data_IF_876312038274
#
_entry.id   IF_876312038274
#
_cell.length_a   1.000
_cell.length_b   1.000
_cell.length_c   1.000
_cell.angle_alpha   90.00
_cell.angle_beta   90.00
_cell.angle_gamma   90.00
#
_symmetry.space_group_name_H-M   'P 1'
#
loop_
_entity.id
_entity.type
_entity.pdbx_description
1 polymer ?
#
# COMPACT_ATOMS: atom_id res chain seq x y z
N UNK A 1 -18.21 15.07 -10.74
CA UNK A 1 -18.55 14.17 -11.58
C UNK A 1 -19.60 13.41 -11.50
N UNK A 2 -20.26 14.15 -12.18
CA UNK A 2 -22.37 13.58 -12.04
C UNK A 2 -22.58 11.92 -12.67
N UNK A 3 -21.30 11.39 -13.12
CA UNK A 3 -21.34 10.08 -14.07
C UNK A 3 -20.95 8.67 -13.03
N UNK A 4 -20.59 9.02 -11.92
CA UNK A 4 -20.40 7.50 -10.95
C UNK A 4 -21.68 7.12 -10.97
N UNK A 5 -22.70 7.74 -10.91
CA UNK A 5 -24.48 7.22 -10.57
C UNK A 5 -25.03 7.31 -11.91
N UNK A 6 -25.76 6.37 -12.30
CA UNK A 6 -26.47 5.99 -13.40
C UNK A 6 -28.12 6.64 -13.22
N UNK A 7 -29.15 6.61 -13.70
CA UNK A 7 -30.55 7.29 -13.64
C UNK A 7 -30.99 6.29 -12.68
N UNK A 8 -30.62 5.08 -12.16
CA UNK A 8 -31.44 4.45 -11.56
C UNK A 8 -30.26 4.54 -10.15
N UNK A 9 -29.72 5.06 -10.03
CA UNK A 9 -29.06 5.39 -8.44
C UNK A 9 -27.96 3.99 -8.14
N UNK A 10 -27.71 2.98 -9.57
CA UNK A 10 -26.80 2.19 -9.34
C UNK A 10 -25.22 2.74 -9.78
N UNK A 11 -24.22 2.31 -8.69
CA UNK A 11 -22.97 3.02 -9.52
C UNK A 11 -22.14 2.35 -10.86
N UNK A 12 -21.59 3.12 -11.67
CA UNK A 12 -21.06 2.89 -12.73
C UNK A 12 -19.72 2.32 -12.64
N UNK A 13 -19.45 1.25 -12.41
CA UNK A 13 -18.41 -0.03 -11.54
C UNK A 13 -16.76 0.49 -12.33
N UNK A 14 -17.34 0.19 -14.26
CA UNK A 14 -16.37 0.09 -15.16
C UNK A 14 -15.88 1.77 -15.24
N UNK A 15 -16.76 2.33 -15.39
CA UNK A 15 -16.51 3.64 -14.64
C UNK A 15 -14.82 4.30 -13.86
N UNK A 16 -16.09 3.76 -12.55
CA UNK A 16 -14.93 4.26 -11.67
C UNK A 16 -13.75 3.35 -11.23
N UNK A 17 -13.76 2.15 -11.94
CA UNK A 17 -12.47 1.24 -12.13
C UNK A 17 -11.48 2.02 -12.60
N UNK A 18 -11.68 2.54 -14.16
CA UNK A 18 -10.85 3.15 -15.06
C UNK A 18 -10.76 4.38 -14.50
N UNK A 19 -11.53 5.01 -13.59
CA UNK A 19 -11.07 6.62 -12.72
C UNK A 19 -9.56 6.42 -11.88
N UNK A 20 -10.15 5.48 -11.20
CA UNK A 20 -9.44 4.67 -9.95
C UNK A 20 -7.88 4.46 -10.80
N UNK A 21 -7.89 3.75 -11.66
CA UNK A 21 -6.69 3.23 -12.11
C UNK A 21 -5.93 3.92 -12.80
N UNK A 22 -6.09 5.55 -12.95
CA UNK A 22 -5.53 6.86 -13.14
C UNK A 22 -5.47 7.71 -12.04
N UNK A 23 -5.61 7.02 -11.04
CA UNK A 23 -5.55 7.91 -9.70
C UNK A 23 -6.09 8.92 -9.54
N UNK A 24 -7.62 8.71 -10.09
CA UNK A 24 -8.84 9.70 -9.94
C UNK A 24 -9.36 9.78 -9.33
N UNK A 25 -9.49 10.93 -8.75
CA UNK A 25 -10.16 11.49 -7.16
C UNK A 25 -11.77 11.77 -7.62
N UNK A 26 -12.34 11.07 -6.49
CA UNK A 26 -13.81 11.66 -6.40
C UNK A 26 -13.82 12.85 -5.71
N UNK A 27 -14.93 13.29 -6.10
CA UNK A 27 -15.55 14.42 -5.13
C UNK A 27 -16.19 13.90 -3.54
N UNK A 28 -15.87 14.64 -2.73
CA UNK A 28 -16.33 14.22 -1.52
C UNK A 28 -17.41 13.88 -1.49
N UNK A 29 -18.79 14.39 -1.87
CA UNK A 29 -20.13 14.24 -1.46
C UNK A 29 -20.21 12.68 -2.48
N UNK A 30 -19.72 12.59 -3.50
CA UNK A 30 -19.50 11.53 -4.24
C UNK A 30 -19.42 10.21 -3.23
N UNK A 31 -18.30 10.60 -2.62
CA UNK A 31 -17.50 8.80 -1.99
C UNK A 31 -18.07 9.18 -0.98
N UNK A 32 -18.76 10.06 -0.11
CA UNK A 32 -19.81 9.99 0.89
C UNK A 32 -20.96 8.81 0.96
N UNK A 33 -21.20 9.47 -0.36
CA UNK A 33 -22.91 8.82 -0.94
C UNK A 33 -22.27 6.90 -0.97
N UNK A 34 -21.49 6.80 -1.53
CA UNK A 34 -20.70 5.30 -2.05
C UNK A 34 -20.85 4.79 -0.53
N UNK A 35 -19.77 5.26 0.82
CA UNK A 35 -19.34 4.79 1.90
C UNK A 35 -20.64 4.69 2.45
N UNK A 36 -21.70 5.76 2.69
CA UNK A 36 -22.97 5.63 3.41
C UNK A 36 -24.01 4.66 2.92
N UNK A 37 -24.08 4.56 1.51
CA UNK A 37 -25.06 3.88 0.85
C UNK A 37 -24.74 2.04 1.04
N UNK A 38 -23.42 1.91 1.11
CA UNK A 38 -22.49 0.57 1.05
C UNK A 38 -22.48 0.17 2.66
N UNK A 39 -22.85 1.41 3.72
CA UNK A 39 -22.65 1.03 5.20
C UNK A 39 -24.07 0.86 5.29
N UNK A 40 -25.51 1.38 4.70
CA UNK A 40 -26.77 1.36 4.98
C UNK A 40 -27.04 0.25 4.38
N UNK A 41 -26.17 -0.70 3.61
CA UNK A 41 -26.67 -2.67 3.20
C UNK A 41 -25.96 -3.04 3.82
N UNK A 42 -24.67 -2.75 4.59
CA UNK A 42 -24.06 -3.78 5.50
C UNK A 42 -24.77 -3.72 6.92
N UNK A 43 -25.44 -2.75 7.35
CA UNK A 43 -26.04 -2.68 8.75
C UNK A 43 -27.49 -3.66 8.71
N UNK A 44 -27.81 -3.69 7.33
CA UNK A 44 -29.12 -4.79 7.27
C UNK A 44 -28.72 -6.49 7.75
N UNK A 45 -27.37 -6.86 7.28
CA UNK A 45 -26.46 -7.99 7.19
C UNK A 45 -26.34 -8.16 8.48
N UNK A 46 -26.66 -9.92 9.14
CA UNK A 46 -26.39 -10.57 9.90
C UNK A 46 -24.77 -10.49 10.21
N UNK A 47 -24.44 -10.39 11.31
CA UNK A 47 -23.07 -10.84 11.80
C UNK A 47 -22.31 -11.89 11.37
N UNK A 48 -23.16 -13.04 11.31
CA UNK A 48 -22.83 -14.28 10.75
C UNK A 48 -23.58 -14.41 9.74
N UNK A 49 -22.92 -14.43 7.90
CA UNK A 49 -23.54 -14.62 7.12
C UNK A 49 -23.73 -15.70 6.39
N UNK A 50 -24.78 -16.10 5.68
CA UNK A 50 -25.28 -17.51 5.39
C UNK A 50 -24.92 -17.48 4.05
N UNK A 51 -23.87 -18.03 3.24
CA UNK A 51 -23.28 -18.25 1.96
C UNK A 51 -23.36 -19.50 1.29
N UNK A 52 -24.16 -19.59 0.25
CA UNK A 52 -24.13 -21.10 -0.64
C UNK A 52 -22.78 -20.86 -1.28
N UNK A 53 -22.48 -22.12 -1.40
CA UNK A 53 -21.56 -22.36 -3.25
C UNK A 53 -22.36 -22.02 -4.62
N UNK A 54 -21.56 -21.83 -5.83
CA UNK A 54 -20.18 -21.67 -5.73
C UNK A 54 -20.04 -20.10 -5.02
N UNK A 55 -19.11 -20.16 -4.33
CA UNK A 55 -18.34 -18.68 -4.15
C UNK A 55 -16.81 -18.78 -4.41
N UNK A 56 -16.41 -17.38 -4.61
CA UNK A 56 -14.74 -16.72 -4.57
C UNK A 56 -14.16 -16.39 -3.17
N UNK A 57 -13.61 -17.19 -2.42
CA UNK A 57 -13.40 -16.50 -0.81
C UNK A 57 -11.70 -15.68 -1.20
N UNK A 58 -11.55 -14.47 -0.41
CA UNK A 58 -10.52 -13.56 -0.76
C UNK A 58 -10.04 -13.05 0.70
N UNK A 59 -9.01 -13.22 0.94
CA UNK A 59 -8.47 -12.61 2.18
C UNK A 59 -8.05 -11.26 2.27
N UNK A 60 -7.01 -11.09 3.08
CA UNK A 60 -6.55 -9.74 3.11
C UNK A 60 -6.19 -8.58 1.40
N UNK A 61 -5.96 -7.64 1.72
CA UNK A 61 -6.11 -6.87 0.28
C UNK A 61 -4.76 -5.44 0.75
N UNK A 62 -5.35 -5.03 2.24
CA UNK A 62 -4.39 -3.95 2.11
C UNK A 62 -4.28 -2.78 1.28
N UNK A 63 -5.35 -2.10 1.04
CA UNK A 63 -4.91 -0.58 -0.21
C UNK A 63 -4.14 -1.25 -1.37
N UNK A 64 -3.91 -2.61 -1.48
CA UNK A 64 -3.39 -3.16 -2.74
C UNK A 64 -4.32 -2.88 -4.12
N UNK A 65 -4.47 -2.08 -4.29
CA UNK A 65 -6.11 -1.91 -5.38
C UNK A 65 -5.54 -2.11 -7.08
N UNK A 66 -4.48 -2.00 -7.61
CA UNK A 66 -4.30 -2.35 -8.31
C UNK A 66 -4.13 -4.37 -8.25
N UNK A 67 -3.74 -4.98 -7.40
CA UNK A 67 -3.91 -6.00 -7.19
C UNK A 67 -5.16 -6.61 -7.13
N UNK A 68 -5.60 -5.70 -6.54
CA UNK A 68 -7.56 -5.91 -6.33
C UNK A 68 -8.01 -6.00 -7.71
N UNK A 69 -7.83 -5.24 -8.67
CA UNK A 69 -8.12 -5.50 -10.17
C UNK A 69 -7.85 -6.70 -10.63
N UNK A 70 -6.25 -7.55 -10.17
CA UNK A 70 -6.02 -8.41 -10.97
C UNK A 70 -6.81 -9.73 -10.05
N UNK A 71 -7.35 -9.48 -9.51
CA UNK A 71 -7.83 -10.86 -8.01
C UNK A 71 -9.57 -10.64 -8.68
N UNK A 72 -9.53 -9.52 -9.47
CA UNK A 72 -11.36 -9.66 -10.01
C UNK A 72 -10.96 -10.75 -11.31
N UNK A 73 -9.68 -10.26 -11.79
CA UNK A 73 -9.62 -11.34 -13.74
C UNK A 73 -9.24 -12.42 -13.03
N UNK A 74 -8.68 -13.08 -11.78
CA UNK A 74 -8.23 -14.24 -11.96
C UNK A 74 -9.80 -14.61 -10.87
N UNK A 75 -10.21 -14.66 -10.23
CA UNK A 75 -11.62 -14.98 -9.57
C UNK A 75 -12.77 -15.21 -9.94
N UNK A 76 -12.76 -14.25 -11.80
CA UNK A 76 -14.36 -13.95 -12.30
C UNK A 76 -15.06 -12.49 -11.71
N UNK A 77 -15.58 -12.28 -12.96
CA UNK A 77 -16.46 -11.06 -12.56
C UNK A 77 -17.77 -11.58 -11.46
N UNK A 78 -17.69 -10.11 -11.09
CA UNK A 78 -18.65 -10.02 -9.66
C UNK A 78 -19.85 -9.97 -10.07
N UNK A 79 -20.30 -9.56 -11.78
CA UNK A 79 -21.67 -9.89 -11.88
C UNK A 79 -22.05 -10.95 -12.11
N UNK A 80 -21.16 -12.17 -12.48
CA UNK A 80 -21.03 -13.59 -12.81
C UNK A 80 -21.07 -14.37 -11.83
N UNK A 81 -20.19 -13.45 -10.35
CA UNK A 81 -19.22 -14.79 -9.49
C UNK A 81 -19.51 -14.43 -8.24
N UNK A 82 -19.94 -14.91 -7.16
CA UNK A 82 -20.23 -14.66 -6.01
C UNK A 82 -18.45 -14.62 -5.24
N UNK A 83 -18.97 -13.45 -4.20
CA UNK A 83 -17.52 -13.08 -3.70
C UNK A 83 -17.95 -13.11 -2.02
N UNK A 84 -16.91 -13.58 -1.73
CA UNK A 84 -17.15 -13.26 -0.10
C UNK A 84 -15.10 -13.04 0.51
N UNK A 85 -15.13 -11.53 1.23
CA UNK A 85 -14.04 -10.81 1.08
C UNK A 85 -14.05 -11.25 3.00
N UNK A 86 -12.48 -11.79 3.54
CA UNK A 86 -12.21 -11.81 4.83
C UNK A 86 -12.11 -10.40 5.70
N UNK A 87 -11.87 -9.83 4.68
CA UNK A 87 -11.68 -8.19 5.55
C UNK A 87 -10.06 -7.53 5.28
N UNK A 88 -9.58 -6.24 5.91
CA UNK A 88 -8.67 -6.12 5.68
C UNK A 88 -8.07 -5.37 4.42
N UNK A 89 -9.23 -4.95 4.35
CA UNK A 89 -9.11 -4.07 2.85
C UNK A 89 -8.31 -2.83 2.77
N UNK A 90 -8.10 -1.99 3.99
CA UNK A 90 -6.76 -0.94 4.43
C UNK A 90 -5.85 -1.05 4.78
N UNK A 91 -4.92 -0.14 5.14
CA UNK A 91 -3.67 0.06 5.55
C UNK A 91 -3.00 -0.18 4.81
N UNK A 92 -1.41 -0.05 5.15
CA UNK A 92 -0.41 -0.49 4.77
C UNK A 92 -0.08 0.03 3.21
N UNK A 93 -0.89 -0.49 1.92
CA UNK A 93 -0.85 -0.03 0.59
C UNK A 93 -1.36 1.27 1.01
N UNK A 94 -0.85 2.20 -0.13
CA UNK A 94 -1.52 3.51 -0.25
C UNK A 94 -2.94 3.83 -1.19
N UNK A 95 -3.46 2.85 -1.89
CA UNK A 95 -4.61 3.04 -2.32
C UNK A 95 -5.70 2.30 -1.32
N UNK A 96 -5.73 2.04 -0.43
CA UNK A 96 -6.65 2.33 0.53
C UNK A 96 -8.17 2.30 0.14
N UNK A 97 -8.34 4.19 -0.35
CA UNK A 97 -9.90 4.68 -0.43
C UNK A 97 -10.05 4.19 -1.34
N UNK A 98 -9.27 4.15 -2.47
CA UNK A 98 -9.85 3.34 -4.12
C UNK A 98 -10.31 1.90 -3.65
N UNK A 99 -9.99 0.86 -3.00
CA UNK A 99 -10.38 -0.41 -2.37
C UNK A 99 -11.52 -0.65 -2.33
N UNK A 100 -11.63 0.74 -0.68
CA UNK A 100 -12.93 0.87 -0.52
C UNK A 100 -13.92 1.16 -1.00
N UNK A 101 -13.94 2.41 -1.49
CA UNK A 101 -14.80 3.07 -3.26
C UNK A 101 -14.97 2.12 -3.87
N UNK A 102 -14.22 1.25 -4.41
CA UNK A 102 -14.83 0.03 -5.58
C UNK A 102 -15.78 -0.78 -4.83
N UNK A 103 -14.96 -1.37 -3.85
CA UNK A 103 -15.68 -2.74 -3.05
C UNK A 103 -16.94 -2.37 -2.57
N UNK A 104 -17.62 -1.24 -2.05
CA UNK A 104 -18.68 -0.95 -1.49
C UNK A 104 -19.24 -0.23 -2.61
N UNK A 105 -18.90 0.12 -4.00
CA UNK A 105 -19.82 0.25 -5.08
C UNK A 105 -20.26 -1.19 -6.03
N UNK A 106 -19.56 -2.31 -5.32
CA UNK A 106 -19.53 -3.61 -5.94
C UNK A 106 -20.97 -4.18 -5.09
N UNK A 107 -20.60 -3.38 -3.84
CA UNK A 107 -21.69 -4.15 -2.66
C UNK A 107 -23.29 -2.83 -2.93
N UNK A 108 -22.93 -2.15 -3.02
CA UNK A 108 -24.30 -1.53 -3.69
C UNK A 108 -24.93 -2.40 -5.04
N UNK A 109 -24.22 -2.60 -5.96
CA UNK A 109 -24.69 -2.99 -7.27
C UNK A 109 -24.91 -4.55 -6.89
N UNK A 110 -24.16 -5.22 -6.47
CA UNK A 110 -23.98 -6.83 -5.99
C UNK A 110 -24.69 -7.20 -4.77
N UNK A 111 -25.29 -6.91 -4.08
CA UNK A 111 -25.66 -6.67 -2.54
C UNK A 111 -25.97 -8.04 -2.04
N UNK A 112 -26.46 -9.11 -2.82
CA UNK A 112 -26.69 -10.69 -2.75
C UNK A 112 -25.88 -11.80 -3.03
N UNK A 113 -24.41 -10.85 -3.71
CA UNK A 113 -23.95 -11.72 -4.17
C UNK A 113 -22.02 -11.69 -3.74
N UNK A 114 -21.97 -9.96 -3.66
CA UNK A 114 -20.59 -9.90 -2.77
C UNK A 114 -20.93 -9.63 -1.44
N UNK A 115 -20.07 -10.20 -0.69
CA UNK A 115 -19.94 -10.19 0.54
C UNK A 115 -18.81 -9.56 1.29
N UNK A 116 -18.51 -9.06 2.52
CA UNK A 116 -17.57 -8.22 2.90
C UNK A 116 -17.87 -8.37 4.49
N UNK A 117 -16.59 -9.02 4.94
CA UNK A 117 -16.53 -9.29 6.53
C UNK A 117 -15.99 -8.45 6.76
N UNK A 118 -15.43 -7.95 8.79
CA UNK A 118 -14.67 -7.41 9.22
C UNK A 118 -13.13 -8.02 9.38
N UNK A 119 -11.98 -7.20 8.84
CA UNK A 119 -10.78 -7.76 9.38
C UNK A 119 -10.35 -6.72 10.84
N UNK A 120 -9.47 -7.42 11.15
CA UNK A 120 -8.80 -6.36 12.36
C UNK A 120 -8.51 -4.87 12.23
N UNK A 121 -8.38 -4.98 10.44
CA UNK A 121 -7.66 -3.29 10.09
C UNK A 121 -8.76 -2.61 9.95
N UNK A 122 -10.12 -2.82 10.04
CA UNK A 122 -11.36 -2.24 10.24
C UNK A 122 -11.78 -2.05 11.63
N UNK A 123 -10.64 -1.48 12.27
CA UNK A 123 -11.46 -0.70 13.99
C UNK A 123 -10.31 0.33 13.98
N UNK A 124 -10.62 1.21 15.04
CA UNK A 124 -9.36 2.54 15.41
C UNK A 124 -8.17 1.91 16.00
N UNK A 125 -8.49 0.75 16.45
CA UNK A 125 -7.24 0.09 17.51
C UNK A 125 -6.39 -0.19 17.01
N UNK A 126 -6.34 -1.49 15.85
CA UNK A 126 -5.16 -2.19 14.99
C UNK A 126 -4.95 -1.47 13.82
N UNK A 127 -5.27 -0.26 13.65
CA UNK A 127 -3.97 0.42 13.06
C UNK A 127 -3.06 0.81 13.65
N UNK A 128 -2.45 0.11 14.93
CA UNK A 128 -1.94 0.66 15.87
C UNK A 128 -0.91 -0.64 16.59
N UNK A 129 -1.70 -1.97 15.93
CA UNK A 129 -0.96 -3.13 16.47
C UNK A 129 -1.76 -4.37 16.44
N UNK A 130 -1.11 -5.88 16.08
CA UNK A 130 -1.10 -6.90 17.28
C UNK A 130 -0.54 -8.33 16.50
N UNK A 131 -0.62 -9.24 17.24
CA UNK A 131 -0.15 -11.16 17.10
C UNK A 131 -0.79 -11.69 17.42
N UNK A 132 -1.27 -12.43 16.25
CA UNK A 132 -2.60 -13.18 16.67
C UNK A 132 -2.00 -14.88 16.87
N UNK A 133 -0.81 -15.09 16.18
CA UNK A 133 -0.72 -16.43 15.81
C UNK A 133 -0.61 -17.49 17.24
N UNK A 134 -0.50 -17.22 18.26
CA UNK A 134 -0.27 -17.66 19.92
C UNK A 134 -1.74 -18.52 20.11
N UNK A 135 -2.90 -18.16 19.53
CA UNK A 135 -4.51 -18.28 19.70
C UNK A 135 -5.31 -19.41 19.18
N UNK A 136 -4.60 -20.40 18.28
CA UNK A 136 -5.48 -21.03 17.74
C UNK A 136 -4.74 -22.68 17.66
N UNK A 137 -4.70 -23.28 19.36
CA UNK A 137 -4.23 -25.02 18.85
C UNK A 137 -4.90 -25.70 18.14
N UNK A 138 -4.39 -26.97 17.42
CA UNK A 138 -5.32 -27.62 16.60
C UNK A 138 -6.54 -28.25 17.47
N UNK A 139 -6.27 -29.00 18.49
CA UNK A 139 -7.57 -29.54 19.27
C UNK A 139 -8.61 -28.93 19.65
N UNK A 140 -8.35 -27.06 19.80
CA UNK A 140 -9.65 -26.30 19.95
C UNK A 140 -10.38 -26.28 18.80
N UNK A 141 -9.67 -26.01 17.62
CA UNK A 141 -10.32 -26.01 16.53
C UNK A 141 -11.14 -27.67 15.83
N UNK A 142 -10.41 -28.42 15.95
CA UNK A 142 -11.28 -29.79 16.30
C UNK A 142 -12.36 -29.50 17.02
N UNK A 143 -12.54 -29.36 18.51
CA UNK A 143 -13.35 -29.14 19.14
C UNK A 143 -14.56 -28.17 18.47
N UNK A 144 -14.30 -27.54 18.13
CA UNK A 144 -14.98 -26.49 17.58
C UNK A 144 -15.68 -26.66 16.54
N UNK A 145 -15.04 -27.49 15.42
CA UNK A 145 -15.53 -28.04 14.33
C UNK A 145 -16.65 -28.93 14.26
N UNK A 146 -16.28 -29.94 15.50
CA UNK A 146 -16.87 -31.73 15.72
C UNK A 146 -18.75 -30.69 16.45
N UNK A 147 -18.15 -29.36 17.34
CA UNK A 147 -19.42 -29.68 18.72
C UNK A 147 -20.42 -28.51 17.08
N UNK A 148 -20.18 -27.88 16.45
CA UNK A 148 -20.58 -27.16 15.13
C UNK A 148 -21.24 -27.59 14.03
N UNK A 149 -20.65 -29.28 13.70
CA UNK A 149 -20.85 -30.04 12.64
C UNK A 149 -20.18 -29.40 11.22
N UNK A 150 -19.26 -29.15 11.48
CA UNK A 150 -18.49 -27.70 10.25
C UNK A 150 -17.06 -28.62 9.97
N UNK A 151 -16.74 -28.56 8.19
CA UNK A 151 -15.66 -29.30 8.21
C UNK A 151 -14.34 -28.61 7.99
N UNK A 152 -14.16 -27.55 8.19
CA UNK A 152 -13.10 -26.80 8.77
C UNK A 152 -13.73 -24.66 8.53
N UNK A 153 -12.51 -24.57 9.01
CA UNK A 153 -12.31 -22.69 9.40
C UNK A 153 -11.22 -22.45 7.93
N UNK A 154 -11.94 -21.39 7.31
CA UNK A 154 -11.16 -20.74 6.03
C UNK A 154 -11.13 -19.34 7.06
N UNK A 155 -9.89 -18.81 7.11
CA UNK A 155 -9.00 -17.42 7.66
C UNK A 155 -8.42 -17.00 6.52
N UNK A 156 -8.29 -15.44 7.20
CA UNK A 156 -7.21 -14.68 5.79
C UNK A 156 -6.38 -14.11 7.54
N UNK A 157 -5.59 -12.97 7.41
CA UNK A 157 -5.10 -12.04 8.36
C UNK A 157 -3.85 -12.20 8.76
N UNK A 158 -2.54 -13.83 8.45
CA UNK A 158 -1.36 -14.06 8.22
C UNK A 158 -1.00 -14.26 7.03
N UNK A 159 0.15 -12.63 6.60
CA UNK A 159 0.36 -13.46 5.42
C UNK A 159 1.16 -14.54 4.95
N UNK A 160 0.93 -15.34 3.96
CA UNK A 160 1.83 -16.57 3.32
C UNK A 160 2.64 -16.07 2.49
N UNK A 161 3.33 -17.17 1.79
CA UNK A 161 4.65 -17.01 1.01
C UNK A 161 3.71 -17.35 -0.23
N UNK A 162 2.99 -18.64 -0.28
CA UNK A 162 2.35 -19.03 -1.54
C UNK A 162 1.06 -18.68 -1.51
N UNK A 163 0.70 -17.20 -1.10
CA UNK A 163 -1.04 -16.67 -0.82
C UNK A 163 -1.93 -17.57 0.05
N UNK A 164 -1.81 -18.80 0.35
CA UNK A 164 -2.10 -20.19 1.18
C UNK A 164 -1.76 -20.65 1.98
N UNK A 165 -2.24 -21.36 3.65
CA UNK A 165 -2.42 -22.60 4.08
C UNK A 165 -2.72 -23.28 4.51
N UNK A 166 -2.68 -24.30 3.78
CA UNK A 166 -3.39 -25.82 4.75
C UNK A 166 -2.77 -26.09 5.23
N UNK A 167 -3.43 -26.36 6.64
CA UNK A 167 -3.35 -26.66 8.08
C UNK A 167 -3.41 -28.01 8.34
N UNK A 168 -2.77 -28.71 9.14
CA UNK A 168 -3.28 -30.47 9.40
C UNK A 168 -4.64 -30.46 9.85
N UNK A 169 -5.05 -32.20 8.82
CA UNK A 169 -5.88 -32.37 8.36
C UNK A 169 -6.66 -33.04 9.96
N UNK A 170 -8.05 -32.72 9.68
CA UNK A 170 -9.16 -33.57 10.86
C UNK A 170 -8.84 -34.93 10.58
N UNK A 171 -8.86 -35.20 11.82
CA UNK A 171 -8.56 -36.99 11.52
C UNK A 171 -10.06 -37.85 11.33
N UNK A 172 -11.18 -36.96 11.35
CA UNK A 172 -11.94 -37.98 11.23
C UNK A 172 -12.63 -37.51 9.60
N UNK A 173 -12.67 -37.08 9.09
CA UNK A 173 -12.86 -35.96 7.44
C UNK A 173 -11.70 -36.56 6.72
N UNK A 174 -10.17 -36.49 6.97
CA UNK A 174 -9.15 -36.19 5.98
C UNK A 174 -8.96 -34.78 5.50
N UNK A 175 -9.98 -34.00 6.14
CA UNK A 175 -9.57 -32.29 5.28
C UNK A 175 -8.89 -32.07 6.07
N UNK A 176 -8.39 -30.51 5.92
CA UNK A 176 -7.81 -29.40 6.38
C UNK A 176 -8.31 -28.77 7.66
N UNK A 177 -8.51 -28.87 8.80
CA UNK A 177 -9.01 -28.29 9.70
C UNK A 177 -9.09 -26.94 9.70
N UNK A 178 -8.15 -26.31 8.89
CA UNK A 178 -7.90 -24.77 9.31
C UNK A 178 -7.52 -24.08 7.63
N UNK A 179 -7.60 -23.15 7.63
CA UNK A 179 -6.81 -22.58 5.81
C UNK A 179 -6.93 -21.25 6.09
N UNK A 180 -5.81 -21.01 5.97
CA UNK A 180 -5.47 -19.38 5.64
C UNK A 180 -5.44 -18.80 4.30
N UNK A 181 -6.10 -17.94 3.46
CA UNK A 181 -6.30 -17.96 2.75
C UNK A 181 -5.68 -15.93 2.64
N UNK A 182 -4.70 -15.33 1.86
CA UNK A 182 -4.14 -14.29 1.54
C UNK A 182 -3.99 -13.70 0.41
N UNK A 183 -4.89 -12.51 -0.07
CA UNK A 183 -5.41 -12.13 -1.38
C UNK A 183 -3.89 -10.76 -1.60
N UNK A 184 -3.20 -10.32 -0.69
CA UNK A 184 -2.13 -9.08 -1.22
C UNK A 184 -0.86 -9.60 -1.37
N UNK A 185 -0.37 -9.86 -3.06
CA UNK A 185 1.15 -10.27 -3.74
C UNK A 185 1.96 -9.31 -3.63
N UNK A 186 3.29 -9.52 -3.07
CA UNK A 186 4.16 -9.05 -2.95
C UNK A 186 4.36 -7.93 -1.99
N UNK A 187 3.30 -8.15 -0.54
CA UNK A 187 2.94 -7.21 0.64
C UNK A 187 4.11 -6.16 0.80
N UNK A 188 3.76 -5.32 1.04
CA UNK A 188 4.17 -3.98 1.36
C UNK A 188 5.59 -3.98 0.53
N UNK A 189 5.35 -4.36 -0.77
CA UNK A 189 6.17 -4.45 -1.81
C UNK A 189 7.99 -5.12 -1.24
N UNK A 190 8.08 -5.55 -0.71
CA UNK A 190 9.44 -6.32 -0.37
C UNK A 190 8.82 -8.43 -0.05
N UNK A 191 7.83 -8.82 0.58
CA UNK A 191 7.82 -9.84 0.85
C UNK A 191 7.96 -10.70 -0.26
N UNK A 192 7.60 -10.57 -1.60
CA UNK A 192 7.84 -11.05 -2.55
C UNK A 192 6.79 -12.44 -2.87
N UNK A 193 6.13 -12.38 -1.57
CA UNK A 193 4.59 -13.87 -1.65
C UNK A 193 4.00 -13.46 -2.42
N UNK A 194 3.46 -14.60 -3.51
CA UNK A 194 2.29 -14.93 -4.47
C UNK A 194 0.61 -14.54 -3.44
N UNK A 195 -0.08 -14.00 -3.99
CA UNK A 195 -1.70 -14.41 -3.66
C UNK A 195 -2.33 -15.15 -3.61
N UNK A 196 -3.27 -15.70 -2.89
CA UNK A 196 -4.46 -16.43 -3.93
C UNK A 196 -6.08 -15.95 -3.76
N UNK A 197 -6.95 -16.65 -4.36
CA UNK A 197 -8.36 -16.67 -3.73
C UNK A 197 -8.62 -18.20 -3.73
N UNK A 198 -9.49 -18.43 -3.04
CA UNK A 198 -10.48 -19.81 -2.88
C UNK A 198 -11.06 -19.86 -3.61
N UNK A 199 -11.97 -20.65 -4.76
CA UNK A 199 -13.05 -20.96 -5.53
C UNK A 199 -13.44 -22.09 -5.49
N UNK A 200 -14.33 -22.74 -4.63
CA UNK A 200 -15.35 -23.19 -3.87
C UNK A 200 -16.62 -23.63 -5.16
N UNK A 201 -16.59 -24.64 -6.20
CA UNK A 201 -17.56 -24.98 -6.67
C UNK A 201 -17.43 -26.51 -7.32
N UNK A 202 -19.09 -26.74 -7.53
CA UNK A 202 -19.22 -28.80 -7.43
C UNK A 202 -18.27 -29.44 -6.80
N UNK A 203 -18.43 -28.87 -5.76
CA UNK A 203 -17.75 -29.41 -4.31
C UNK A 203 -16.20 -29.95 -4.47
N UNK A 204 -15.58 -29.18 -5.24
CA UNK A 204 -14.23 -28.59 -5.29
C UNK A 204 -13.40 -27.48 -5.09
N UNK A 205 -12.66 -27.71 -4.39
CA UNK A 205 -12.33 -26.31 -3.56
C UNK A 205 -11.08 -26.10 -4.40
N UNK A 206 -10.50 -24.97 -5.17
CA UNK A 206 -9.43 -24.92 -6.26
C UNK A 206 -8.93 -23.41 -5.03
N UNK A 207 -7.29 -23.68 -5.38
CA UNK A 207 -6.74 -22.50 -5.38
C UNK A 207 -6.28 -21.63 -6.31
N UNK A 208 -6.23 -20.24 -6.38
CA UNK A 208 -5.93 -19.68 -7.87
C UNK A 208 -4.88 -19.06 -7.27
N UNK A 209 -3.87 -18.84 -7.54
CA UNK A 209 -2.49 -17.98 -7.22
C UNK A 209 -2.65 -17.24 -8.06
N UNK A 210 -2.04 -16.03 -7.73
CA UNK A 210 -1.68 -14.54 -8.59
C UNK A 210 -0.38 -14.39 -8.37
N UNK A 211 0.46 -13.09 -8.91
CA UNK A 211 1.81 -12.38 -8.96
C UNK A 211 0.98 -10.99 -8.72
N UNK A 212 1.77 -9.99 -7.64
CA UNK A 212 1.73 -8.72 -8.06
C UNK A 212 1.49 -7.58 -9.27
N UNK A 213 0.78 -6.83 -9.18
CA UNK A 213 0.80 -5.88 -10.57
C UNK A 213 1.55 -4.34 -10.40
N UNK A 214 2.13 -3.90 -11.59
CA UNK A 214 2.58 -2.34 -11.10
C UNK A 214 1.97 -1.64 -10.79
N UNK A 215 1.84 -0.76 -9.70
CA UNK A 215 1.15 0.57 -9.22
C UNK A 215 2.27 1.74 -8.89
N UNK A 216 1.56 2.50 -9.18
CA UNK A 216 2.18 4.38 -9.36
C UNK A 216 3.13 4.27 -7.63
N UNK A 217 3.97 5.50 -7.47
CA UNK A 217 4.72 5.40 -6.70
C UNK A 217 4.29 6.55 -6.10
N UNK A 218 4.21 6.32 -4.66
CA UNK A 218 3.96 7.68 -3.46
C UNK A 218 5.25 7.41 -2.78
N UNK A 219 5.55 8.55 -2.25
CA UNK A 219 6.79 8.98 -1.12
C UNK A 219 6.17 8.59 0.57
N UNK A 220 6.34 8.27 0.97
CA UNK A 220 6.28 7.79 2.39
C UNK A 220 5.62 8.63 2.91
N UNK A 221 4.71 8.13 3.66
CA UNK A 221 3.09 9.27 4.52
C UNK A 221 2.19 9.95 3.19
N UNK A 222 2.48 9.81 2.04
CA UNK A 222 2.42 10.65 1.37
C UNK A 222 2.72 12.09 1.00
N UNK A 223 3.79 12.02 1.48
CA UNK A 223 4.80 13.35 1.47
C UNK A 223 4.85 14.18 0.01
N UNK A 224 4.57 15.07 0.36
CA UNK A 224 4.82 16.29 -1.47
C UNK A 224 6.37 15.80 -1.30
N UNK A 225 6.54 16.45 -3.20
CA UNK A 225 8.25 16.42 -3.22
C UNK A 225 8.66 17.94 -2.51
N UNK A 226 8.11 18.94 -2.51
CA UNK A 226 9.12 19.90 -1.38
C UNK A 226 9.48 19.96 0.05
N UNK A 227 8.29 19.06 1.03
CA UNK A 227 8.13 19.09 2.36
C UNK A 227 9.43 18.03 2.31
N UNK A 228 9.78 16.48 1.14
CA UNK A 228 10.80 15.99 1.20
C UNK A 228 12.19 16.58 0.89
N UNK A 229 12.19 17.27 -0.39
CA UNK A 229 13.55 17.82 -0.47
C UNK A 229 13.98 18.97 0.33
N UNK A 230 13.71 19.66 0.71
CA UNK A 230 13.46 20.52 1.10
C UNK A 230 14.68 21.13 2.61
N UNK A 231 14.49 19.97 3.32
CA UNK A 231 15.29 19.95 4.21
C UNK A 231 16.94 19.70 3.71
N UNK A 232 16.76 18.84 2.63
CA UNK A 232 17.80 18.18 1.97
C UNK A 232 18.48 19.84 1.00
N UNK A 233 18.04 20.34 0.21
CA UNK A 233 18.30 21.63 -0.50
C UNK A 233 18.77 22.66 0.70
N UNK A 234 18.33 22.89 1.83
CA UNK A 234 18.84 23.88 3.01
C UNK A 234 20.13 23.00 3.14
N UNK A 235 20.26 21.74 3.20
CA UNK A 235 21.54 21.42 3.98
C UNK A 235 22.48 21.18 2.87
N UNK A 236 22.32 21.41 1.74
CA UNK A 236 23.50 21.35 0.73
C UNK A 236 23.93 22.85 0.00
N UNK A 237 22.79 23.23 0.08
CA UNK A 237 23.00 24.99 -0.34
C UNK A 237 23.56 26.15 1.34
N UNK A 238 23.59 25.18 2.49
CA UNK A 238 24.31 26.09 3.47
C UNK A 238 25.94 25.62 3.38
N UNK A 239 25.65 24.39 3.03
CA UNK A 239 27.24 23.42 2.71
C UNK A 239 28.14 24.14 1.88
N UNK A 240 27.08 24.29 0.97
CA UNK A 240 28.13 25.30 -0.25
C UNK A 240 28.48 26.60 0.38
N UNK A 241 27.34 27.06 0.79
CA UNK A 241 27.90 28.83 1.43
C UNK A 241 29.16 28.40 2.25
N UNK A 242 29.22 27.68 3.00
CA UNK A 242 29.90 27.60 3.97
C UNK A 242 31.33 27.43 3.48
N UNK A 243 31.17 26.40 2.76
CA UNK A 243 32.71 26.24 1.88
C UNK A 243 33.11 27.57 1.30
N UNK A 244 32.76 28.24 0.84
CA UNK A 244 32.76 29.49 -0.17
C UNK A 244 33.21 30.49 0.68
N UNK A 245 32.77 30.22 1.91
CA UNK A 245 32.98 31.49 3.01
C UNK A 245 34.31 31.00 3.58
N UNK A 246 35.11 29.75 4.05
CA UNK A 246 35.91 29.40 4.67
C UNK A 246 37.17 29.50 3.64
N UNK A 247 37.08 30.13 2.18
CA UNK A 247 37.91 30.02 1.32
C UNK A 247 38.85 31.15 2.07
N UNK A 248 38.77 31.94 3.02
CA UNK A 248 39.51 33.36 3.28
C UNK A 248 39.58 32.94 4.49
N UNK A 249 41.18 32.15 4.98
CA UNK A 249 41.65 32.14 6.15
C UNK A 249 41.61 33.26 7.48
N UNK A 250 41.65 32.93 8.41
CA UNK A 250 41.78 33.93 9.68
C UNK A 250 43.40 35.24 8.93
N UNK A 251 44.18 34.52 8.68
CA UNK A 251 45.37 35.29 8.04
C UNK A 251 45.24 35.96 7.24
N UNK A 252 44.14 36.14 6.12
CA UNK A 252 43.85 36.74 5.09
C UNK A 252 43.30 37.97 5.48
N UNK A 253 42.14 38.06 6.72
CA UNK A 253 41.91 38.87 7.29
C UNK A 253 42.30 39.71 8.66
N UNK A 254 43.29 39.18 8.87
CA UNK A 254 44.08 39.99 9.86
C UNK A 254 45.78 40.53 9.05
N UNK A 255 45.94 40.42 7.61
CA UNK A 255 46.85 41.23 6.83
C UNK A 255 46.70 42.44 6.64
N UNK A 256 45.11 42.84 6.83
CA UNK A 256 44.89 44.16 6.30
C UNK A 256 44.36 45.17 7.59
N UNK A 257 44.65 45.13 8.37
CA UNK A 257 44.25 45.89 9.64
C UNK A 257 46.08 46.39 10.38
N UNK A 258 47.12 45.83 9.66
CA UNK A 258 48.15 46.45 10.31
C UNK A 258 49.30 46.86 8.47
N UNK A 259 49.17 48.19 9.08
CA UNK A 259 50.64 48.45 8.16
C UNK A 259 50.36 48.95 6.72
N UNK A 260 50.93 49.79 6.22
CA UNK A 260 50.62 51.17 5.11
C UNK A 260 50.77 50.43 3.48
N UNK A 261 50.73 50.75 2.72
CA UNK A 261 51.56 50.60 1.61
C UNK A 261 52.61 50.38 1.30
N UNK A 262 53.27 49.39 1.08
CA UNK A 262 54.36 49.02 0.52
C UNK A 262 53.93 48.37 -1.06
N UNK A 263 53.81 48.50 -2.18
CA UNK A 263 53.38 47.85 -3.67
C UNK A 263 54.72 46.74 -3.74
N UNK A 264 54.71 45.47 -2.75
CA UNK A 264 55.60 44.69 -3.62
C UNK A 264 55.13 43.61 -4.56
N UNK A 265 55.64 43.46 -5.60
CA UNK A 265 55.15 43.19 -7.09
C UNK A 265 55.10 41.57 -6.99
N UNK A 266 55.90 40.87 -5.76
CA UNK A 266 55.91 39.58 -5.58
C UNK A 266 54.83 38.86 -4.86
N UNK A 267 54.38 40.16 -4.10
CA UNK A 267 53.27 39.61 -3.15
C UNK A 267 52.19 39.80 -4.30
N UNK A 268 52.05 40.40 -4.66
CA UNK A 268 50.54 40.66 -5.29
C UNK A 268 50.46 39.55 -6.30
N UNK A 269 51.78 38.63 -6.92
CA UNK A 269 51.69 37.73 -8.05
C UNK A 269 51.71 36.74 -7.18
N UNK A 270 51.92 36.42 -5.95
CA UNK A 270 51.79 34.50 -5.29
C UNK A 270 50.12 35.31 -4.79
N UNK A 271 49.39 36.45 -4.59
CA UNK A 271 47.80 36.59 -4.41
C UNK A 271 47.02 36.18 -5.42
N UNK A 272 47.81 36.60 -6.63
CA UNK A 272 47.34 36.10 -8.25
C UNK A 272 47.27 34.62 -8.06
N UNK A 273 48.21 34.12 -7.89
CA UNK A 273 48.44 32.17 -7.95
C UNK A 273 47.40 31.90 -6.66
N UNK A 274 47.16 32.05 -6.10
CA UNK A 274 46.30 31.60 -4.55
C UNK A 274 44.92 31.39 -5.29
N UNK A 275 44.71 32.84 -5.80
CA UNK A 275 43.46 32.42 -6.28
C UNK A 275 42.96 31.77 -7.72
N UNK A 276 43.84 31.83 -8.77
CA UNK A 276 43.95 30.44 -9.83
C UNK A 276 43.66 29.41 -9.18
N UNK A 277 44.72 29.27 -8.08
CA UNK A 277 44.53 27.30 -7.27
C UNK A 277 42.94 27.41 -7.01
N UNK A 278 42.29 28.00 -6.26
CA UNK A 278 41.17 27.81 -5.84
C UNK A 278 40.28 27.94 -6.43
N UNK A 279 40.30 28.65 -7.75
CA UNK A 279 39.12 28.97 -9.07
C UNK A 279 39.36 27.04 -9.73
N UNK A 280 40.43 27.32 -10.10
CA UNK A 280 40.64 25.29 -10.54
C UNK A 280 40.35 24.08 -9.72
N UNK A 281 40.40 24.47 -8.50
CA UNK A 281 39.87 23.46 -7.03
C UNK A 281 38.39 23.23 -7.56
N UNK A 282 37.64 24.57 -7.32
CA UNK A 282 36.07 24.79 -8.07
C UNK A 282 35.79 24.30 -8.93
N UNK A 283 36.51 24.50 -10.17
CA UNK A 283 36.08 24.07 -11.50
C UNK A 283 36.63 22.74 -11.38
N UNK A 284 37.18 22.04 -10.91
CA UNK A 284 37.35 20.79 -10.73
C UNK A 284 35.84 20.38 -9.62
N UNK A 285 35.30 20.30 -8.90
CA UNK A 285 34.46 19.53 -8.55
C UNK A 285 32.68 19.80 -8.82
N UNK A 286 32.94 21.32 -9.60
CA UNK A 286 31.92 21.57 -10.33
C UNK A 286 31.59 20.49 -11.66
N UNK A 287 32.86 19.90 -12.02
CA UNK A 287 33.13 19.17 -13.28
C UNK A 287 32.30 17.52 -12.20
N UNK A 288 32.99 17.35 -11.50
CA UNK A 288 31.98 15.93 -10.67
C UNK A 288 30.71 16.14 -10.27
N UNK A 289 30.18 16.84 -10.61
CA UNK A 289 28.64 17.08 -10.24
C UNK A 289 28.25 16.79 -11.79
N UNK A 290 28.57 17.15 -12.95
CA UNK A 290 28.17 16.86 -14.41
C UNK A 290 27.84 15.47 -14.19
N UNK A 291 28.64 14.84 -13.61
CA UNK A 291 28.58 13.01 -14.05
C UNK A 291 27.59 12.04 -13.32
N UNK A 292 26.66 12.62 -12.34
CA UNK A 292 25.54 12.16 -11.63
C UNK A 292 24.21 12.09 -11.84
#
# INVERSE_FOLDING_TARGET
>A
MKEVFDCEGKPRVDLLKAHLTKEGRLEEVVALRVINEGAAILRQERTMLDIEAPVTVCGDIHGQFFDLMKLFEVGGSPATTRYLFLGDYVDRGYFSIECVLYLWSLKILYPKTLFLLRGNHECRHLTEYFTFKTECDYPAVCEFLQTNNLLSVIRAHEAQDSGYRMYRKSQTTGFPSLITIFSAPNYLDVYNNKAAVLKYENNVMNIRQFNCSPHPYWLPNFMDVFTWSLPFVGEKVTEMLVNVLSICSDDELMENDGEEEVYDANAAAARKEVIRNKIRAIGKMAKMFQVL
#
